data_IF_025661457699
#
_entry.id   IF_025661457699
#
_cell.length_a   1.000
_cell.length_b   1.000
_cell.length_c   1.000
_cell.angle_alpha   90.00
_cell.angle_beta   90.00
_cell.angle_gamma   90.00
#
_symmetry.space_group_name_H-M   'P 1'
#
loop_
_entity.id
_entity.type
_entity.pdbx_description
1 polymer ?
#
# COMPACT_ATOMS: atom_id res chain seq x y z
N UNK A 1 -0.38 -15.68 -16.16
CA UNK A 1 0.91 -13.81 -16.14
C UNK A 1 -0.23 -12.65 -15.88
N UNK A 2 -1.53 -12.91 -16.22
CA UNK A 2 -2.48 -12.19 -16.42
C UNK A 2 -2.95 -11.77 -15.05
N UNK A 3 -3.47 -13.09 -14.22
CA UNK A 3 -3.70 -12.92 -12.58
C UNK A 3 -3.05 -12.03 -11.64
N UNK A 4 -1.27 -12.21 -11.66
CA UNK A 4 -0.59 -11.38 -11.27
C UNK A 4 -0.61 -9.74 -11.80
N UNK A 5 -0.74 -9.76 -12.80
CA UNK A 5 -0.73 -8.14 -13.05
C UNK A 5 -2.24 -7.59 -12.67
N UNK A 6 -3.43 -7.76 -13.30
CA UNK A 6 -4.41 -7.39 -12.24
C UNK A 6 -4.26 -7.27 -10.93
N UNK A 7 -3.78 -8.58 -10.42
CA UNK A 7 -3.46 -8.41 -8.62
C UNK A 7 -2.80 -7.37 -8.04
N UNK A 8 -1.82 -6.98 -9.24
CA UNK A 8 -0.29 -5.95 -9.17
C UNK A 8 -1.43 -4.31 -9.00
N UNK A 9 -2.12 -4.45 -10.19
CA UNK A 9 -2.99 -3.02 -10.31
C UNK A 9 -3.81 -2.94 -8.91
N UNK A 10 -4.22 -3.68 -8.39
CA UNK A 10 -5.36 -3.80 -6.82
C UNK A 10 -4.50 -3.31 -6.27
N UNK A 11 -3.05 -4.11 -5.88
CA UNK A 11 -2.39 -3.77 -4.43
C UNK A 11 -1.66 -2.23 -5.08
N UNK A 12 -1.56 -1.66 -6.05
CA UNK A 12 -1.48 -0.26 -6.50
C UNK A 12 -2.03 0.59 -5.89
N UNK A 13 -3.30 0.66 -6.65
CA UNK A 13 -5.00 1.43 -6.48
C UNK A 13 -4.93 1.38 -4.89
N UNK A 14 -4.81 0.00 -4.17
CA UNK A 14 -4.86 0.10 -2.71
C UNK A 14 -3.65 1.18 -1.95
N UNK A 15 -2.44 0.63 -2.33
CA UNK A 15 -1.14 1.97 -1.69
C UNK A 15 -1.91 3.40 -2.24
N UNK A 16 -1.94 3.46 -3.35
CA UNK A 16 -2.53 5.11 -3.40
C UNK A 16 -3.93 5.85 -2.26
N UNK A 17 -4.49 4.92 -2.55
CA UNK A 17 -5.73 4.77 -1.05
C UNK A 17 -4.73 5.36 0.13
N UNK A 18 -4.44 4.54 0.14
CA UNK A 18 -3.78 4.65 2.21
C UNK A 18 -2.55 5.99 2.11
N UNK A 19 -2.24 6.17 0.91
CA UNK A 19 -1.11 7.43 0.97
C UNK A 19 -2.16 8.78 0.92
N UNK A 20 -3.28 8.95 -0.22
CA UNK A 20 -4.23 10.30 0.27
C UNK A 20 -4.87 9.96 1.84
N UNK A 21 -5.35 9.47 2.20
CA UNK A 21 -5.85 8.73 3.86
C UNK A 21 -4.30 9.13 4.45
N UNK A 22 -3.31 8.38 4.54
CA UNK A 22 -2.13 8.98 5.36
C UNK A 22 -2.01 10.74 5.70
N UNK A 23 -2.20 11.02 4.29
CA UNK A 23 -1.87 12.62 3.85
C UNK A 23 -2.76 13.47 4.53
N UNK A 24 -4.36 12.76 4.71
CA UNK A 24 -5.17 13.52 4.93
C UNK A 24 -5.40 13.23 6.59
N UNK A 25 -5.03 12.56 7.24
CA UNK A 25 -4.60 12.36 8.52
C UNK A 25 -3.85 12.85 9.19
N UNK A 26 -2.31 13.04 8.40
CA UNK A 26 -1.05 13.61 8.81
C UNK A 26 -1.54 15.71 9.00
N UNK A 27 -2.69 15.54 8.24
CA UNK A 27 -3.34 17.32 8.05
C UNK A 27 -3.52 17.57 9.51
N UNK A 28 -4.93 16.53 10.16
CA UNK A 28 -5.37 16.58 10.63
C UNK A 28 -4.62 16.49 12.19
N UNK A 29 -3.63 15.46 12.39
CA UNK A 29 -2.66 15.69 13.09
C UNK A 29 -1.99 17.11 13.51
N UNK A 30 -2.14 17.68 12.94
CA UNK A 30 -1.25 18.62 12.99
C UNK A 30 -2.01 19.87 13.41
N UNK A 31 -3.39 19.84 13.67
CA UNK A 31 -4.40 20.89 13.69
C UNK A 31 -4.81 20.21 15.39
N UNK A 32 -4.07 19.31 16.02
CA UNK A 32 -4.34 18.23 16.91
C UNK A 32 -5.23 17.70 17.57
N UNK A 33 -5.70 16.94 16.34
CA UNK A 33 -7.09 16.16 16.35
C UNK A 33 -6.31 15.30 17.15
N UNK A 34 -5.96 14.65 18.40
CA UNK A 34 -5.63 13.13 19.10
C UNK A 34 -5.94 12.22 18.45
N UNK A 35 -7.32 11.75 17.49
CA UNK A 35 -7.90 10.73 17.10
C UNK A 35 -7.10 10.39 15.76
N UNK A 36 -6.58 11.12 15.58
CA UNK A 36 -5.65 11.02 14.12
C UNK A 36 -4.59 10.61 14.27
N UNK A 37 -3.67 10.56 15.42
CA UNK A 37 -2.43 9.94 15.59
C UNK A 37 -2.78 8.57 16.10
N UNK A 38 -4.04 7.66 16.52
CA UNK A 38 -4.02 6.59 15.80
C UNK A 38 -4.17 6.09 14.99
N UNK A 39 -5.27 6.84 14.32
CA UNK A 39 -5.22 6.44 12.69
C UNK A 39 -4.17 6.39 11.50
N UNK A 40 -3.46 7.28 12.13
CA UNK A 40 -2.12 7.16 11.20
C UNK A 40 -1.38 5.72 11.61
N UNK A 41 -1.14 5.43 12.66
CA UNK A 41 -0.63 4.09 13.26
C UNK A 41 -1.23 2.94 12.47
N UNK A 42 -2.54 2.68 12.41
CA UNK A 42 -2.76 1.85 11.08
C UNK A 42 -2.83 2.11 10.20
N UNK A 43 -2.76 3.25 9.55
CA UNK A 43 -2.64 3.07 8.16
C UNK A 43 -1.41 2.99 7.50
N UNK A 44 -0.41 3.58 8.53
CA UNK A 44 1.07 3.20 8.04
C UNK A 44 1.45 1.75 8.78
N UNK A 45 0.71 1.03 9.14
CA UNK A 45 0.86 -0.65 8.58
C UNK A 45 0.25 -1.53 8.48
N UNK A 46 -0.85 -0.77 7.42
CA UNK A 46 -1.52 -1.38 6.39
C UNK A 46 -0.57 -1.17 5.14
N UNK A 47 -0.38 0.12 5.11
CA UNK A 47 1.00 0.00 4.04
C UNK A 47 1.95 -0.09 3.52
N UNK A 48 2.67 -0.74 5.17
CA UNK A 48 3.76 -1.79 5.18
C UNK A 48 3.00 -3.25 4.54
N UNK A 49 2.02 -3.68 4.68
CA UNK A 49 1.34 -4.86 4.26
C UNK A 49 1.72 -4.82 3.14
N UNK A 50 0.65 -3.55 1.74
CA UNK A 50 0.64 -3.67 0.76
C UNK A 50 1.41 -3.21 -0.17
N UNK A 51 3.21 -2.68 0.54
CA UNK A 51 4.33 -3.18 0.30
C UNK A 51 4.75 -4.22 0.27
N UNK A 52 4.78 -4.99 1.10
CA UNK A 52 5.26 -6.33 0.98
C UNK A 52 4.64 -7.17 -0.29
N UNK A 53 2.91 -7.06 0.27
CA UNK A 53 2.43 -7.92 -1.25
C UNK A 53 2.97 -7.41 -2.54
N UNK A 54 2.72 -6.09 -2.54
CA UNK A 54 3.47 -5.69 -3.76
C UNK A 54 4.90 -6.38 -4.27
N UNK A 55 5.73 -6.46 -3.47
CA UNK A 55 7.02 -6.68 -3.12
C UNK A 55 7.06 -8.30 -3.80
N UNK A 56 6.58 -8.94 -3.30
CA UNK A 56 5.89 -10.85 -3.75
C UNK A 56 5.31 -10.89 -4.97
N UNK A 57 4.34 -9.91 -5.36
CA UNK A 57 4.05 -10.27 -6.71
C UNK A 57 4.60 -9.77 -8.35
N UNK A 58 5.98 -8.61 -7.49
CA UNK A 58 6.92 -8.26 -8.39
C UNK A 58 8.22 -9.32 -8.70
N UNK A 59 8.28 -9.81 -7.39
CA UNK A 59 9.34 -11.01 -7.55
C UNK A 59 8.87 -12.37 -8.21
N UNK A 60 7.34 -12.57 -7.89
CA UNK A 60 6.65 -13.26 -8.67
C UNK A 60 7.25 -13.20 -10.67
N UNK A 61 6.51 -12.06 -10.38
CA UNK A 61 6.75 -11.75 -11.93
C UNK A 61 7.76 -11.70 -13.06
N UNK A 62 9.36 -11.39 -11.93
CA UNK A 62 10.28 -11.56 -12.18
C UNK A 62 11.10 -12.77 -12.48
N UNK A 63 10.42 -13.92 -11.25
CA UNK A 63 10.97 -15.54 -11.83
C UNK A 63 10.17 -15.69 -12.63
N UNK A 64 8.97 -15.28 -13.09
CA UNK A 64 7.94 -16.26 -14.65
C UNK A 64 8.56 -15.68 -15.89
N UNK A 65 9.00 -14.29 -15.61
CA UNK A 65 10.03 -13.81 -16.81
C UNK A 65 11.19 -14.41 -17.63
N UNK A 66 12.00 -14.76 -16.35
CA UNK A 66 13.24 -15.82 -16.25
C UNK A 66 13.26 -17.37 -16.89
N UNK A 67 12.18 -17.67 -16.58
CA UNK A 67 11.96 -19.10 -16.69
C UNK A 67 11.01 -19.56 -17.93
N UNK A 68 11.20 -18.45 -19.41
CA UNK A 68 10.75 -18.60 -20.02
C UNK A 68 11.50 -17.87 -21.19
#
# INVERSE_FOLDING_TARGET
MDLLLRRLNVVKKRKEALLLEEAKLARMARQNHSKSLGMLRVIRREKELVLREEAKIIRALKQARSAG
#
